data_IF_146813710675
#
_entry.id   IF_146813710675
#
_cell.length_a   1.000
_cell.length_b   1.000
_cell.length_c   1.000
_cell.angle_alpha   90.00
_cell.angle_beta   90.00
_cell.angle_gamma   90.00
#
_symmetry.space_group_name_H-M   'P 1'
#
loop_
_entity.id
_entity.type
_entity.pdbx_description
1 polymer ?
#
# COMPACT_ATOMS: atom_id res chain seq x y z
N UNK A 1 15.60 -6.59 12.90
CA UNK A 1 16.16 -5.17 13.19
C UNK A 1 15.82 -4.77 14.73
N UNK A 2 16.48 -4.24 15.29
CA UNK A 2 16.30 -3.98 16.80
C UNK A 2 17.06 -3.12 17.35
N UNK A 3 17.14 -1.88 18.11
CA UNK A 3 17.40 -1.46 18.81
C UNK A 3 18.02 -1.52 20.44
N UNK A 4 19.57 -1.73 20.26
CA UNK A 4 20.43 -2.56 21.90
C UNK A 4 20.61 -0.84 22.23
N UNK A 5 20.25 -0.50 23.66
CA UNK A 5 20.82 0.30 24.72
C UNK A 5 22.16 -0.21 25.53
N UNK A 6 22.77 0.02 25.54
CA UNK A 6 24.22 -0.23 25.79
C UNK A 6 24.49 0.57 27.31
N UNK A 7 25.19 0.14 28.23
CA UNK A 7 25.51 0.89 29.45
C UNK A 7 27.28 0.39 29.19
N UNK A 8 27.80 0.84 29.34
CA UNK A 8 29.74 0.84 28.86
C UNK A 8 30.59 1.73 29.18
N UNK A 9 31.93 1.38 29.56
CA UNK A 9 32.91 2.51 30.37
C UNK A 9 33.18 3.22 28.90
N UNK A 10 33.84 2.24 28.09
CA UNK A 10 34.25 2.46 26.84
C UNK A 10 34.24 1.65 25.58
N UNK A 11 32.66 2.28 24.76
CA UNK A 11 32.31 1.51 24.03
C UNK A 11 33.68 1.33 22.77
N UNK A 12 34.43 1.68 22.91
CA UNK A 12 35.83 0.75 21.68
C UNK A 12 36.20 -0.32 22.31
N UNK A 13 35.41 -0.60 23.59
CA UNK A 13 36.38 -2.07 24.00
C UNK A 13 35.20 -3.01 24.33
N UNK A 14 35.83 -4.04 24.00
CA UNK A 14 34.93 -5.50 24.52
C UNK A 14 33.87 -5.14 25.86
N UNK A 15 32.66 -5.65 25.41
CA UNK A 15 31.80 -5.59 26.80
C UNK A 15 32.17 -6.42 27.72
N UNK A 16 32.52 -7.72 27.47
CA UNK A 16 33.40 -8.60 28.94
C UNK A 16 34.50 -7.82 29.81
N UNK A 17 35.26 -6.85 28.98
CA UNK A 17 36.66 -6.41 29.60
C UNK A 17 35.98 -5.64 30.22
N UNK A 18 35.02 -4.58 30.39
CA UNK A 18 34.62 -3.67 31.29
C UNK A 18 33.71 -4.22 31.92
N UNK A 19 32.64 -4.56 32.25
CA UNK A 19 32.00 -5.16 32.88
C UNK A 19 30.48 -4.47 32.50
N UNK A 20 30.70 -4.55 30.93
CA UNK A 20 29.26 -3.47 29.74
C UNK A 20 27.96 -4.44 29.72
N UNK A 21 26.83 -4.11 29.94
CA UNK A 21 25.65 -4.34 29.77
C UNK A 21 24.87 -4.43 28.71
N UNK A 22 23.79 -5.13 28.24
CA UNK A 22 22.49 -4.76 27.63
C UNK A 22 21.67 -4.35 28.78
N UNK A 23 20.94 -2.83 28.83
CA UNK A 23 19.73 -2.45 29.41
C UNK A 23 18.56 -2.57 29.25
N UNK A 24 18.20 -2.64 27.46
CA UNK A 24 16.88 -2.48 26.69
C UNK A 24 17.36 -3.08 25.44
N UNK A 25 16.36 -3.62 24.79
CA UNK A 25 16.28 -4.44 22.83
C UNK A 25 14.68 -3.87 22.71
N UNK A 26 15.23 -2.89 21.69
CA UNK A 26 13.30 -2.05 21.00
C UNK A 26 13.08 -3.25 19.89
N UNK A 27 12.05 -3.14 19.32
CA UNK A 27 11.71 -3.77 18.29
C UNK A 27 11.47 -2.99 17.30
N UNK A 28 11.14 -1.77 17.52
CA UNK A 28 10.51 -0.49 16.86
C UNK A 28 11.44 0.55 17.24
N UNK A 29 13.09 0.93 16.99
CA UNK A 29 13.76 1.91 17.81
C UNK A 29 13.85 3.27 16.81
N UNK A 30 13.95 4.37 17.78
CA UNK A 30 13.71 5.53 17.15
C UNK A 30 15.02 5.95 16.42
N UNK A 31 15.18 6.02 15.26
CA UNK A 31 16.49 6.40 14.30
C UNK A 31 16.82 8.39 14.66
N UNK A 32 16.23 8.89 14.89
CA UNK A 32 16.34 10.65 15.10
C UNK A 32 17.98 10.85 15.77
N UNK A 33 18.09 10.14 16.54
CA UNK A 33 19.18 10.32 17.93
C UNK A 33 20.55 9.59 16.87
N UNK A 34 20.69 8.60 16.41
CA UNK A 34 21.16 8.82 15.31
C UNK A 34 21.05 9.74 13.84
N UNK A 35 20.46 10.21 13.15
CA UNK A 35 20.31 11.16 12.17
C UNK A 35 20.70 12.80 12.34
N UNK A 36 20.22 13.03 13.45
CA UNK A 36 20.42 14.17 14.38
C UNK A 36 20.91 14.24 15.81
N UNK A 37 22.14 13.65 16.10
CA UNK A 37 23.05 13.62 17.17
C UNK A 37 22.89 15.18 18.47
N UNK A 38 22.47 15.10 19.42
CA UNK A 38 23.12 16.61 19.83
C UNK A 38 24.71 16.88 19.67
N UNK A 39 25.24 16.04 19.83
CA UNK A 39 26.71 16.40 19.95
C UNK A 39 27.68 14.61 18.09
N UNK A 40 28.31 15.17 17.72
CA UNK A 40 28.96 14.61 16.53
C UNK A 40 28.25 14.74 15.70
N UNK A 41 28.65 13.34 14.95
CA UNK A 41 28.34 13.30 13.36
C UNK A 41 27.02 12.80 12.71
N UNK A 42 25.85 12.68 12.28
CA UNK A 42 25.08 12.21 11.58
C UNK A 42 25.52 10.74 11.04
N UNK A 43 24.80 9.73 11.51
CA UNK A 43 24.67 8.38 11.28
C UNK A 43 23.56 8.10 10.42
N UNK A 44 23.85 7.26 8.64
CA UNK A 44 23.20 7.26 7.99
C UNK A 44 21.66 5.94 8.10
N UNK A 45 21.87 5.03 9.77
CA UNK A 45 21.07 4.07 9.80
C UNK A 45 19.91 4.01 9.23
N UNK A 46 18.86 4.73 9.10
CA UNK A 46 18.03 4.26 8.33
C UNK A 46 18.35 3.96 6.49
N UNK A 47 19.31 4.35 5.93
CA UNK A 47 20.12 4.06 4.67
C UNK A 47 20.58 2.67 4.68
N UNK A 48 21.17 2.37 5.78
CA UNK A 48 21.46 1.22 6.27
C UNK A 48 20.52 -0.03 6.22
N UNK A 49 19.66 0.51 6.78
CA UNK A 49 18.78 -0.81 7.50
C UNK A 49 17.59 -0.90 5.62
N UNK A 50 17.77 0.11 4.89
CA UNK A 50 16.98 -0.10 3.94
C UNK A 50 17.79 -1.45 2.74
N UNK A 51 19.59 -0.25 2.57
CA UNK A 51 20.17 -1.57 2.36
C UNK A 51 20.24 -2.97 2.32
N UNK A 52 19.57 -3.15 3.73
CA UNK A 52 19.77 -4.69 4.24
C UNK A 52 18.41 -4.85 3.58
N UNK A 53 17.18 -4.29 3.99
CA UNK A 53 15.81 -5.37 3.22
C UNK A 53 15.81 -5.28 2.10
N UNK A 54 16.54 -4.52 1.42
CA UNK A 54 16.66 -4.52 0.04
C UNK A 54 17.51 -5.03 -0.68
N UNK A 55 18.08 -5.74 -1.75
CA UNK A 55 19.21 -5.84 -2.68
C UNK A 55 19.18 -5.18 -3.33
N UNK A 56 20.29 -4.28 -3.44
CA UNK A 56 20.78 -2.97 -4.22
C UNK A 56 20.21 -3.38 -6.02
N UNK A 57 19.86 -4.64 -6.37
CA UNK A 57 19.07 -4.87 -7.75
C UNK A 57 17.74 -5.25 -7.88
N UNK A 58 16.90 -4.89 -6.11
CA UNK A 58 15.49 -5.57 -6.27
C UNK A 58 14.53 -4.64 -6.34
N UNK A 59 13.63 -4.42 -6.67
CA UNK A 59 12.17 -4.00 -7.32
C UNK A 59 11.71 -3.72 -5.46
N UNK A 60 11.56 -2.78 -5.13
CA UNK A 60 11.04 -3.03 -3.52
C UNK A 60 9.68 -2.80 -3.62
N UNK A 61 9.14 -2.43 -4.84
CA UNK A 61 7.75 -2.33 -5.21
C UNK A 61 6.92 -3.63 -5.75
N UNK A 62 5.87 -4.07 -5.13
CA UNK A 62 5.21 -5.15 -6.02
C UNK A 62 4.21 -4.72 -6.67
N UNK A 63 3.80 -5.38 -7.94
CA UNK A 63 2.66 -5.22 -8.64
C UNK A 63 1.29 -5.06 -7.71
N UNK A 64 1.18 -3.64 -8.32
CA UNK A 64 -0.48 -3.61 -7.55
C UNK A 64 -1.57 -2.86 -8.64
N UNK A 65 -2.64 -3.56 -8.05
CA UNK A 65 -3.54 -3.14 -9.31
C UNK A 65 -4.91 -2.68 -8.62
N UNK A 66 -5.25 -1.55 -8.53
CA UNK A 66 -6.34 -0.54 -7.84
C UNK A 66 -7.48 -0.74 -8.84
N UNK A 67 -8.40 -0.95 -8.61
CA UNK A 67 -10.38 -1.00 -9.20
C UNK A 67 -11.09 -0.12 -8.20
N UNK A 68 -11.80 0.73 -9.31
CA UNK A 68 -12.52 1.77 -8.67
C UNK A 68 -13.85 1.85 -9.66
N UNK A 69 -15.14 1.72 -9.10
CA UNK A 69 -16.31 2.00 -10.35
C UNK A 69 -17.78 1.32 -9.57
N UNK A 70 -18.75 2.20 -10.02
CA UNK A 70 -19.85 1.68 -9.38
C UNK A 70 -20.33 0.46 -9.20
N UNK A 71 -19.76 -0.63 -10.49
CA UNK A 71 -20.71 -1.87 -10.86
C UNK A 71 -19.24 -2.37 -11.72
N UNK A 72 -19.41 -4.39 -11.27
CA UNK A 72 -18.34 -4.79 -11.41
C UNK A 72 -17.13 -5.02 -11.09
N UNK A 73 -16.92 -4.30 -9.96
CA UNK A 73 -15.73 -3.89 -9.37
C UNK A 73 -15.21 -5.51 -8.63
N UNK A 74 -16.15 -6.02 -7.83
CA UNK A 74 -15.94 -7.21 -7.45
C UNK A 74 -15.16 -8.11 -8.44
N UNK A 75 -15.96 -8.23 -9.30
CA UNK A 75 -16.23 -9.59 -10.46
C UNK A 75 -14.38 -9.39 -11.44
N UNK A 76 -14.26 -8.29 -11.66
CA UNK A 76 -13.14 -7.60 -11.96
C UNK A 76 -11.94 -7.88 -11.23
N UNK A 77 -11.89 -7.53 -9.94
CA UNK A 77 -11.17 -7.83 -8.63
C UNK A 77 -10.37 -9.10 -9.19
N UNK A 78 -11.75 -9.79 -8.46
CA UNK A 78 -11.57 -11.02 -8.43
C UNK A 78 -11.18 -11.93 -9.22
N UNK A 79 -11.19 -11.59 -10.71
CA UNK A 79 -10.67 -12.34 -11.91
C UNK A 79 -9.24 -11.58 -12.22
N UNK A 80 -8.73 -10.78 -11.99
CA UNK A 80 -7.65 -9.82 -12.09
C UNK A 80 -6.80 -11.07 -11.31
N UNK A 81 -6.75 -10.65 -9.74
CA UNK A 81 -6.48 -11.41 -8.91
C UNK A 81 -6.13 -12.93 -8.84
N UNK A 82 -7.33 -13.54 -9.58
CA UNK A 82 -7.18 -15.20 -10.11
C UNK A 82 -6.10 -15.45 -11.00
N UNK A 83 -6.15 -14.15 -12.15
CA UNK A 83 -4.72 -14.30 -13.08
C UNK A 83 -4.04 -14.51 -12.94
N UNK A 84 -3.38 -13.44 -11.80
CA UNK A 84 -2.07 -13.36 -11.10
C UNK A 84 -1.67 -14.36 -10.55
N UNK A 85 -2.52 -15.28 -9.56
CA UNK A 85 -2.23 -16.19 -8.77
C UNK A 85 -2.15 -17.44 -9.95
N UNK A 86 -2.88 -17.44 -11.15
CA UNK A 86 -2.03 -18.65 -12.20
C UNK A 86 -0.83 -18.33 -12.63
N UNK A 87 -0.49 -17.55 -12.68
CA UNK A 87 0.81 -16.61 -13.11
C UNK A 87 1.90 -17.27 -11.93
N UNK A 88 1.53 -17.43 -11.21
CA UNK A 88 2.41 -18.57 -9.96
C UNK A 88 2.83 -17.53 -8.41
N UNK A 89 2.32 -16.08 -8.58
CA UNK A 89 2.46 -14.50 -7.90
C UNK A 89 1.17 -15.08 -6.37
N UNK A 90 1.70 -15.10 -5.34
CA UNK A 90 1.30 -15.09 -4.75
C UNK A 90 0.24 -13.95 -4.10
N UNK A 91 -0.76 -13.84 -4.31
CA UNK A 91 -1.68 -12.58 -5.13
C UNK A 91 -2.41 -12.15 -3.43
N UNK A 92 -2.27 -10.93 -3.04
CA UNK A 92 -3.45 -10.26 -2.13
C UNK A 92 -4.36 -9.56 -2.66
N UNK A 93 -5.80 -10.37 -2.10
CA UNK A 93 -6.89 -9.28 -2.54
C UNK A 93 -7.60 -8.87 -1.71
N UNK A 94 -8.12 -7.76 -1.65
CA UNK A 94 -8.69 -6.82 -0.66
C UNK A 94 -10.30 -6.11 -1.70
N UNK A 95 -11.23 -7.02 -1.20
CA UNK A 95 -12.66 -6.70 -1.60
C UNK A 95 -13.82 -6.64 -1.24
N UNK A 96 -15.34 -5.98 -1.17
CA UNK A 96 -16.21 -5.93 -0.88
C UNK A 96 -16.54 -7.26 -0.53
N UNK A 97 -16.08 -8.34 -0.93
CA UNK A 97 -16.11 -9.93 -0.51
C UNK A 97 -14.86 -10.24 0.89
N UNK A 98 -14.12 -9.86 0.93
CA UNK A 98 -12.96 -9.95 1.87
C UNK A 98 -11.55 -9.43 1.76
N UNK A 99 -10.82 -10.36 2.53
CA UNK A 99 -9.21 -10.40 2.29
C UNK A 99 -8.78 -11.48 2.16
N UNK A 100 -8.20 -12.02 1.28
CA UNK A 100 -7.95 -12.86 0.48
C UNK A 100 -6.07 -12.97 0.62
N UNK A 101 -5.54 -13.92 0.49
CA UNK A 101 -4.48 -14.01 0.22
C UNK A 101 -3.89 -15.69 -0.98
N UNK A 102 -3.54 -15.03 -1.79
CA UNK A 102 -3.88 -16.25 -2.97
C UNK A 102 -5.51 -17.37 -2.99
N UNK A 103 -5.70 -18.34 -2.83
CA UNK A 103 -7.18 -18.66 -2.71
C UNK A 103 -7.64 -19.11 -0.76
N UNK A 104 -6.43 -18.61 -0.26
CA UNK A 104 -7.01 -18.81 1.16
C UNK A 104 -7.55 -17.32 1.20
N UNK A 105 -8.95 -17.95 2.19
CA UNK A 105 -9.80 -15.88 2.63
C UNK A 105 -9.53 -15.82 4.10
N UNK A 106 -8.73 -14.37 4.46
CA UNK A 106 -7.96 -14.25 5.43
C UNK A 106 -9.42 -13.56 6.43
N UNK A 107 -10.11 -13.06 5.70
CA UNK A 107 -11.33 -11.97 6.30
C UNK A 107 -12.42 -12.64 5.75
N UNK A 108 -13.90 -12.98 5.70
CA UNK A 108 -15.10 -12.97 5.28
C UNK A 108 -15.87 -12.06 5.24
N UNK A 109 -15.91 -10.67 5.64
CA UNK A 109 -16.23 -9.30 6.10
C UNK A 109 -15.41 -8.12 4.66
N UNK A 110 -16.11 -7.52 4.63
CA UNK A 110 -15.57 -6.22 3.16
C UNK A 110 -14.25 -5.82 4.12
N UNK A 111 -13.55 -6.06 2.85
CA UNK A 111 -11.88 -6.10 2.87
C UNK A 111 -11.55 -4.79 2.33
N UNK A 112 -12.27 -3.96 2.08
CA UNK A 112 -11.72 -2.30 1.47
C UNK A 112 -11.18 -1.21 2.77
N UNK A 113 -11.42 -1.29 3.92
CA UNK A 113 -10.92 -0.49 4.65
C UNK A 113 -9.44 -0.50 4.47
N UNK A 114 -9.14 0.35 4.99
CA UNK A 114 -7.69 0.96 4.75
C UNK A 114 -6.94 0.24 5.34
N UNK A 115 -7.22 -0.49 6.53
CA UNK A 115 -6.38 -0.92 7.58
C UNK A 115 -6.33 -2.43 7.35
N UNK A 116 -7.47 -3.16 6.81
CA UNK A 116 -7.37 -4.35 5.98
C UNK A 116 -6.29 -3.78 4.97
N UNK A 117 -6.54 -3.49 4.18
CA UNK A 117 -5.80 -3.70 3.12
C UNK A 117 -4.29 -3.41 3.19
N UNK A 118 -3.86 -2.32 4.41
CA UNK A 118 -2.34 -2.40 4.71
C UNK A 118 -2.08 -3.85 5.06
N UNK A 119 -2.85 -4.68 5.98
CA UNK A 119 -2.62 -5.93 6.07
C UNK A 119 -2.09 -6.64 4.88
N UNK A 120 -2.12 -6.78 3.91
CA UNK A 120 -1.46 -7.24 2.67
C UNK A 120 -0.26 -6.45 2.29
N UNK A 121 -0.32 -5.61 2.45
CA UNK A 121 1.09 -4.91 1.68
C UNK A 121 2.34 -5.01 2.60
N UNK A 122 2.08 -5.08 4.44
CA UNK A 122 2.96 -5.34 5.10
C UNK A 122 3.34 -6.86 4.92
N UNK A 123 2.44 -7.66 4.43
CA UNK A 123 2.64 -9.26 4.54
C UNK A 123 4.04 -9.45 3.33
N UNK A 124 5.36 -9.64 3.99
CA UNK A 124 6.36 -10.29 3.03
C UNK A 124 5.88 -10.97 2.12
N UNK A 125 5.00 -12.29 2.05
CA UNK A 125 4.44 -13.37 1.23
C UNK A 125 3.76 -12.79 0.08
N UNK A 126 3.03 -11.74 0.13
CA UNK A 126 2.57 -11.25 -1.39
C UNK A 126 3.35 -10.56 -2.03
N UNK A 127 3.26 -11.00 -3.30
CA UNK A 127 4.33 -10.85 -4.36
C UNK A 127 3.35 -10.05 -5.47
N UNK A 128 1.87 -9.68 -5.02
CA UNK A 128 1.02 -9.19 -5.97
C UNK A 128 0.20 -8.67 -5.78
N UNK A 129 -0.55 -7.32 -5.63
CA UNK A 129 -1.99 -7.07 -4.47
C UNK A 129 -2.73 -6.12 -5.59
N UNK A 130 -4.31 -6.70 -5.29
CA UNK A 130 -5.34 -6.18 -6.33
C UNK A 130 -6.23 -5.40 -4.92
N UNK A 131 -6.80 -4.36 -5.28
CA UNK A 131 -7.29 -3.48 -4.17
C UNK A 131 -8.68 -2.99 -5.04
N UNK A 132 -10.07 -3.55 -4.26
CA UNK A 132 -11.13 -2.46 -4.91
C UNK A 132 -10.83 -2.06 -3.81
N UNK A 133 -11.92 -0.43 -4.41
CA UNK A 133 -12.35 0.28 -3.74
C UNK A 133 -13.23 0.94 -4.30
N UNK A 134 -14.18 1.41 -3.35
CA UNK A 134 -15.46 2.76 -4.03
C UNK A 134 -15.23 4.27 -3.69
N UNK A 135 -16.19 5.15 -4.09
CA UNK A 135 -16.14 6.23 -4.13
C UNK A 135 -15.66 6.87 -2.83
N UNK A 136 -16.88 5.90 -1.71
CA UNK A 136 -16.60 6.44 -0.36
C UNK A 136 -15.84 5.83 0.30
N UNK A 137 -15.05 4.56 0.10
CA UNK A 137 -13.81 4.74 0.62
C UNK A 137 -12.59 5.54 0.27
N UNK A 138 -12.85 5.54 -1.43
CA UNK A 138 -11.75 6.75 -1.35
C UNK A 138 -12.10 7.79 -0.57
N UNK A 139 -12.82 8.73 -0.62
CA UNK A 139 -13.09 9.79 -0.04
C UNK A 139 -12.76 10.08 1.89
N UNK A 140 -12.95 8.97 2.20
CA UNK A 140 -13.01 9.15 3.60
C UNK A 140 -11.96 8.25 3.90
N UNK A 141 -10.78 7.53 3.48
CA UNK A 141 -10.16 6.78 4.32
C UNK A 141 -8.39 6.98 3.14
N UNK A 142 -9.07 7.46 1.72
CA UNK A 142 -7.70 7.38 0.59
C UNK A 142 -7.54 6.28 -0.03
N UNK A 143 -6.78 5.70 -0.95
CA UNK A 143 -5.88 4.32 -1.39
C UNK A 143 -5.03 3.88 -0.65
N UNK A 144 -5.14 2.66 -0.56
CA UNK A 144 -4.35 1.95 0.76
C UNK A 144 -2.78 2.11 0.46
N UNK A 145 -2.58 2.32 -1.23
CA UNK A 145 -1.39 2.46 -1.50
C UNK A 145 -0.59 3.85 -2.21
N UNK A 146 0.26 3.97 -2.89
CA UNK A 146 0.90 5.72 -2.84
C UNK A 146 0.82 5.81 -4.80
N UNK A 147 1.34 4.82 -5.17
CA UNK A 147 0.84 3.99 -6.65
C UNK A 147 0.58 2.98 -6.64
N UNK A 148 0.26 2.65 -7.94
CA UNK A 148 -0.26 1.42 -8.78
C UNK A 148 0.41 0.91 -10.44
N UNK A 149 0.37 -0.02 -10.49
CA UNK A 149 1.06 -0.35 -11.87
C UNK A 149 -0.03 -0.46 -12.95
N UNK A 150 -1.20 -0.73 -12.42
CA UNK A 150 -2.58 -0.93 -13.22
C UNK A 150 -3.54 0.10 -12.35
N UNK A 151 -4.39 1.14 -13.39
CA UNK A 151 -5.74 1.61 -12.41
C UNK A 151 -6.61 1.11 -13.28
N UNK A 152 -7.44 0.48 -12.55
CA UNK A 152 -9.08 0.15 -13.47
C UNK A 152 -9.92 0.81 -12.79
N UNK A 153 -10.63 1.28 -14.17
CA UNK A 153 -12.38 2.24 -13.91
C UNK A 153 -12.87 1.14 -14.68
N UNK A 154 -14.11 0.51 -13.67
CA UNK A 154 -15.34 -0.21 -14.54
C UNK A 154 -16.67 0.51 -15.02
N UNK A 155 -17.26 1.64 -13.84
CA UNK A 155 -18.35 2.29 -14.57
C UNK A 155 -17.95 3.58 -13.03
N UNK A 156 -18.39 4.85 -13.58
CA UNK A 156 -18.47 6.24 -13.19
C UNK A 156 -19.33 6.05 -12.12
N UNK A 157 -18.99 6.22 -10.95
CA UNK A 157 -19.84 5.94 -9.57
C UNK A 157 -21.09 7.44 -9.53
N UNK A 158 -22.27 7.31 -8.84
CA UNK A 158 -23.09 8.34 -8.40
C UNK A 158 -22.75 8.87 -7.35
N UNK A 159 -22.77 10.40 -6.99
CA UNK A 159 -23.19 11.35 -6.03
C UNK A 159 -23.80 10.77 -4.93
N UNK A 160 -24.60 9.65 -5.02
CA UNK A 160 -26.13 9.23 -4.24
C UNK A 160 -25.30 8.40 -3.12
N UNK A 161 -26.21 9.24 -1.84
CA UNK A 161 -24.68 8.96 -0.90
C UNK A 161 -23.53 9.48 -0.16
N UNK A 162 -22.99 10.06 -0.65
CA UNK A 162 -22.18 10.97 -0.81
C UNK A 162 -22.05 12.16 -0.20
N UNK A 163 -23.16 12.62 0.27
CA UNK A 163 -23.12 14.66 0.58
C UNK A 163 -22.59 14.58 2.32
N UNK A 164 -22.29 13.71 2.73
CA UNK A 164 -22.00 13.82 4.00
C UNK A 164 -20.33 13.70 3.99
N UNK A 165 -19.85 13.17 2.51
CA UNK A 165 -18.40 13.46 2.27
C UNK A 165 -18.04 14.75 1.06
N UNK A 166 -19.17 15.71 1.52
CA UNK A 166 -19.36 17.18 0.51
C UNK A 166 -19.07 16.81 -1.20
N UNK A 167 -19.89 15.81 -1.49
CA UNK A 167 -20.26 15.35 -2.69
C UNK A 167 -21.51 15.84 -3.44
N UNK A 168 -21.95 16.58 -4.18
CA UNK A 168 -23.33 17.02 -3.91
C UNK A 168 -24.05 16.34 -5.31
N UNK A 169 -23.22 16.31 -5.89
CA UNK A 169 -24.00 15.98 -8.19
C UNK A 169 -22.70 15.39 -7.94
N UNK A 170 -23.04 14.27 -9.41
CA UNK A 170 -22.50 13.68 -10.14
C UNK A 170 -21.22 13.87 -11.13
N UNK A 171 -21.37 15.51 -11.64
CA UNK A 171 -20.39 16.10 -12.00
C UNK A 171 -19.11 16.23 -10.85
N UNK A 172 -18.83 15.89 -10.03
CA UNK A 172 -18.11 15.99 -9.14
C UNK A 172 -17.10 14.38 -9.44
N UNK A 173 -17.75 13.52 -9.59
CA UNK A 173 -17.45 12.39 -10.01
C UNK A 173 -16.20 12.00 -10.65
N UNK A 174 -16.22 12.67 -11.64
CA UNK A 174 -14.67 12.14 -12.73
C UNK A 174 -13.95 13.13 -12.13
N UNK A 175 -13.65 13.99 -11.00
CA UNK A 175 -12.44 14.50 -10.22
C UNK A 175 -12.38 13.35 -9.15
N UNK A 176 -13.19 12.70 -8.45
CA UNK A 176 -13.00 11.67 -7.35
C UNK A 176 -12.03 10.49 -8.00
N UNK A 177 -12.80 9.77 -9.17
CA UNK A 177 -12.46 8.51 -9.70
C UNK A 177 -11.06 8.74 -10.60
N UNK A 178 -10.60 9.88 -10.77
CA UNK A 178 -9.41 10.77 -11.45
C UNK A 178 -8.30 10.23 -11.11
N UNK A 179 -8.24 10.16 -9.18
CA UNK A 179 -7.52 9.66 -8.16
C UNK A 179 -6.67 8.57 -8.33
N UNK A 180 -7.73 7.75 -8.57
CA UNK A 180 -7.26 6.04 -9.22
C UNK A 180 -6.05 6.17 -10.41
N UNK A 181 -6.19 7.30 -11.46
CA UNK A 181 -5.61 7.43 -12.43
C UNK A 181 -4.33 8.01 -12.11
N UNK A 182 -4.24 8.86 -11.37
CA UNK A 182 -3.34 10.26 -11.39
C UNK A 182 -2.17 9.50 -10.05
N UNK A 183 -2.27 8.02 -9.48
CA UNK A 183 -1.58 7.51 -9.27
C UNK A 183 -1.05 6.32 -9.48
N UNK A 184 -1.02 6.03 -11.06
CA UNK A 184 -0.73 4.85 -11.96
C UNK A 184 0.73 5.85 -12.16
N UNK A 185 1.83 4.37 -12.06
CA UNK A 185 2.99 4.43 -12.17
C UNK A 185 3.54 5.27 -14.03
N UNK A 186 4.14 5.72 -14.42
CA UNK A 186 4.94 6.16 -15.60
C UNK A 186 5.16 4.99 -16.60
N UNK A 187 5.72 3.89 -15.87
CA UNK A 187 5.42 2.51 -16.80
C UNK A 187 4.17 1.88 -16.52
N UNK A 188 3.23 2.42 -15.77
CA UNK A 188 2.14 1.68 -15.30
C UNK A 188 0.87 1.79 -17.15
N UNK A 189 -0.52 1.55 -16.45
CA UNK A 189 -1.36 1.49 -17.25
C UNK A 189 -3.13 1.97 -16.80
N UNK A 190 -3.09 2.66 -16.99
CA UNK A 190 -4.72 2.85 -16.84
C UNK A 190 -5.95 2.02 -17.48
N UNK A 191 -6.76 1.45 -17.60
CA UNK A 191 -7.28 0.64 -17.94
C UNK A 191 -9.38 1.48 -18.12
N UNK A 192 -9.73 1.70 -18.98
CA UNK A 192 -10.80 2.34 -18.70
C UNK A 192 -12.01 1.71 -19.47
N UNK A 193 -13.20 1.79 -18.99
CA UNK A 193 -14.29 0.75 -19.48
C UNK A 193 -14.85 1.86 -20.40
N UNK A 194 -14.66 1.58 -21.67
CA UNK A 194 -14.77 1.80 -23.33
C UNK A 194 -16.57 2.24 -23.13
N UNK A 195 -17.53 1.21 -22.58
CA UNK A 195 -18.98 1.10 -22.81
C UNK A 195 -19.58 1.87 -21.95
N UNK A 196 -19.04 2.83 -21.24
CA UNK A 196 -19.21 4.24 -20.20
C UNK A 196 -18.42 5.26 -20.45
N UNK A 197 -19.53 6.40 -21.60
CA UNK A 197 -18.75 7.55 -21.77
C UNK A 197 -18.35 8.17 -21.27
N UNK A 198 -18.90 8.34 -20.02
CA UNK A 198 -17.91 9.28 -18.33
C UNK A 198 -16.63 8.83 -18.24
N UNK A 199 -16.81 7.26 -18.42
CA UNK A 199 -15.47 7.18 -18.07
C UNK A 199 -14.10 7.37 -19.19
N UNK A 200 -14.94 7.11 -20.34
CA UNK A 200 -14.21 7.54 -21.61
C UNK A 200 -13.91 8.69 -21.58
N UNK A 201 -14.34 9.68 -21.04
CA UNK A 201 -14.20 11.13 -21.30
C UNK A 201 -12.37 11.36 -19.96
N UNK A 202 -12.64 9.95 -18.97
CA UNK A 202 -11.25 10.33 -18.56
C UNK A 202 -9.90 10.45 -19.27
N UNK A 203 -10.19 9.58 -20.29
CA UNK A 203 -8.96 9.47 -21.08
C UNK A 203 -7.80 10.71 -21.56
N UNK A 204 -9.09 12.23 -21.59
CA UNK A 204 -8.49 13.15 -21.82
C UNK A 204 -7.14 13.50 -20.93
N UNK A 205 -7.70 13.49 -19.37
CA UNK A 205 -6.47 13.79 -18.65
C UNK A 205 -4.73 12.68 -18.32
#
# INVERSE_FOLDING_TARGET
>A
IAGVDLVALDISKPMKAQGAAIVEVNAGPGLLMHLKPATGKPRPVGQAIAAHLFAPESEPRIPVVGVIGQENTTGTSHLIAWLLHLQGLQTGLSSAKGLFLGQRCLQNQSGMEWESAQRLLINRSVEAAVFETTARHLLSEGLPYDRCLVGVITAMPKAEGLQDLYIQSDEQMPNVVRTQMDVVLPNGMAVLNADDAEVVNLAQY
#
